data_IF_773694310467
#
_entry.id   IF_773694310467
#
_cell.length_a   1.000
_cell.length_b   1.000
_cell.length_c   1.000
_cell.angle_alpha   90.00
_cell.angle_beta   90.00
_cell.angle_gamma   90.00
#
_symmetry.space_group_name_H-M   'P 1'
#
loop_
_entity.id
_entity.type
_entity.pdbx_description
1 polymer ?
#
# COMPACT_ATOMS: atom_id res chain seq x y z
N UNK A 1 0.95 0.39 23.44
CA UNK A 1 0.71 -0.91 21.94
C UNK A 1 -0.01 -0.17 20.82
N UNK A 2 0.60 -0.38 19.43
CA UNK A 2 -0.19 0.18 18.09
C UNK A 2 -0.46 -0.87 17.86
N UNK A 3 -1.44 -1.16 17.26
CA UNK A 3 -1.93 -2.84 16.43
C UNK A 3 -1.92 -2.56 14.98
N UNK A 4 -1.32 -3.44 14.11
CA UNK A 4 -1.23 -3.12 12.66
C UNK A 4 -1.91 -4.08 11.85
N UNK A 5 -3.37 -4.11 11.73
CA UNK A 5 -4.21 -5.29 10.98
C UNK A 5 -3.65 -4.97 9.15
N UNK A 6 -3.57 -6.53 9.16
CA UNK A 6 -3.22 -6.13 7.61
C UNK A 6 -4.21 -7.73 6.96
N UNK A 7 -4.96 -6.96 5.81
CA UNK A 7 -5.77 -8.51 5.10
C UNK A 7 -4.43 -8.86 4.35
N UNK A 8 -3.55 -9.91 4.66
CA UNK A 8 -2.56 -10.61 3.68
C UNK A 8 -2.89 -11.89 3.54
N UNK A 9 -3.18 -12.35 2.52
CA UNK A 9 -2.67 -13.98 2.40
C UNK A 9 -1.34 -14.30 2.60
N UNK A 10 -0.48 -13.24 1.72
CA UNK A 10 0.93 -13.05 1.63
C UNK A 10 2.07 -12.70 3.24
N UNK A 11 2.21 -14.04 3.61
CA UNK A 11 3.63 -13.41 5.09
C UNK A 11 4.68 -13.06 5.06
N UNK A 12 5.19 -12.37 3.19
CA UNK A 12 6.27 -12.55 2.91
C UNK A 12 6.50 -10.93 3.29
N UNK A 13 5.17 -10.40 2.80
CA UNK A 13 5.02 -9.11 2.87
C UNK A 13 5.12 -8.24 4.49
N UNK A 14 4.12 -9.15 5.13
CA UNK A 14 3.82 -9.04 6.29
C UNK A 14 5.42 -8.96 7.01
N UNK A 15 6.40 -9.80 6.68
CA UNK A 15 7.40 -9.89 7.28
C UNK A 15 8.57 -8.86 6.73
N UNK A 16 8.31 -8.06 5.84
CA UNK A 16 9.25 -7.60 5.20
C UNK A 16 9.07 -6.28 6.16
N UNK A 17 7.64 -5.70 5.95
CA UNK A 17 7.07 -4.67 7.08
C UNK A 17 7.43 -4.62 8.18
N UNK A 18 7.46 -5.76 8.99
CA UNK A 18 7.81 -5.69 10.55
C UNK A 18 9.11 -5.46 10.24
N UNK A 19 10.13 -5.76 9.52
CA UNK A 19 11.54 -5.58 9.89
C UNK A 19 11.71 -4.23 8.99
N UNK A 20 10.69 -3.64 8.32
CA UNK A 20 11.32 -2.22 8.18
C UNK A 20 10.89 -1.31 9.29
N UNK A 21 9.20 -1.59 9.99
CA UNK A 21 9.10 -0.67 10.90
C UNK A 21 10.05 -1.37 12.37
N UNK A 22 10.63 -2.01 13.13
CA UNK A 22 12.06 -2.78 13.43
C UNK A 22 13.23 -1.71 13.30
N UNK A 23 13.82 -1.07 11.92
CA UNK A 23 14.71 -0.56 11.24
C UNK A 23 14.53 0.74 11.45
N UNK A 24 12.80 1.48 11.60
CA UNK A 24 12.72 3.02 11.35
C UNK A 24 11.95 3.30 12.44
N UNK A 25 11.08 2.72 13.45
CA UNK A 25 10.65 2.88 14.68
C UNK A 25 11.53 2.47 15.65
N UNK A 26 10.83 3.29 16.91
CA UNK A 26 11.77 2.78 18.27
C UNK A 26 10.69 1.89 18.92
N UNK A 27 10.46 0.40 18.18
CA UNK A 27 9.04 -0.43 18.61
C UNK A 27 9.47 -1.44 18.02
N UNK A 28 9.17 -2.67 18.93
CA UNK A 28 9.41 -4.04 18.46
C UNK A 28 8.37 -4.53 18.18
N UNK A 29 8.18 -5.07 16.93
CA UNK A 29 7.08 -5.72 15.73
C UNK A 29 7.14 -7.10 16.24
N UNK A 30 6.19 -7.73 16.66
CA UNK A 30 5.75 -8.97 17.31
C UNK A 30 4.19 -9.54 15.77
N UNK A 31 4.65 -10.53 15.12
CA UNK A 31 3.92 -11.01 14.54
C UNK A 31 2.87 -11.77 15.51
N UNK A 32 1.64 -11.60 14.98
CA UNK A 32 0.50 -12.59 14.86
C UNK A 32 -0.17 -13.16 13.52
N UNK A 33 -0.82 -13.77 13.37
CA UNK A 33 -1.37 -14.35 12.30
C UNK A 33 -1.84 -13.70 11.58
N UNK A 34 -2.78 -12.86 11.92
CA UNK A 34 -3.28 -11.49 10.79
C UNK A 34 -2.86 -10.54 11.13
N UNK A 35 -1.94 -9.96 12.36
CA UNK A 35 -1.28 -8.55 12.57
C UNK A 35 -0.01 -8.74 13.04
N UNK A 36 0.37 -7.48 12.92
CA UNK A 36 1.71 -6.71 14.17
C UNK A 36 1.55 -6.38 14.72
N UNK A 37 1.72 -6.42 16.16
CA UNK A 37 1.75 -5.54 17.44
C UNK A 37 2.88 -4.74 17.67
N UNK A 38 3.11 -3.30 17.78
CA UNK A 38 4.52 -2.86 17.93
C UNK A 38 4.34 -3.16 19.61
N UNK A 39 5.49 -3.47 19.99
CA UNK A 39 5.90 -2.76 21.40
C UNK A 39 6.75 -1.87 21.45
N UNK A 40 5.77 -0.49 22.07
CA UNK A 40 6.72 0.68 21.84
C UNK A 40 7.95 0.17 23.03
N UNK A 41 9.04 0.83 22.61
CA UNK A 41 10.89 1.62 22.97
C UNK A 41 10.47 2.77 23.61
N UNK A 42 10.06 3.37 22.99
CA UNK A 42 9.86 4.81 23.06
C UNK A 42 8.22 5.03 22.58
N UNK A 43 7.80 6.99 22.92
CA UNK A 43 6.95 7.34 22.49
C UNK A 43 6.75 7.35 20.98
N UNK A 44 5.80 6.82 20.62
CA UNK A 44 5.57 6.74 18.90
C UNK A 44 4.31 7.19 18.93
N UNK A 45 3.75 8.38 18.12
CA UNK A 45 2.70 8.82 17.39
C UNK A 45 2.12 7.64 16.39
N UNK A 46 0.79 7.70 16.44
CA UNK A 46 0.27 6.55 15.31
C UNK A 46 -0.09 7.38 13.89
N UNK A 47 0.33 8.38 13.97
CA UNK A 47 1.00 9.39 12.44
C UNK A 47 2.22 8.81 11.98
N UNK A 48 3.22 8.64 12.54
CA UNK A 48 4.83 8.24 12.64
C UNK A 48 4.58 7.14 12.06
N UNK A 49 3.73 6.22 12.61
CA UNK A 49 3.60 4.51 12.33
C UNK A 49 3.18 5.04 10.76
N UNK A 50 2.01 5.30 11.07
CA UNK A 50 1.10 5.93 9.45
C UNK A 50 2.20 6.22 8.23
N UNK A 51 3.20 6.97 8.64
CA UNK A 51 4.38 7.87 7.65
C UNK A 51 5.12 6.89 7.20
N UNK A 52 5.85 5.71 8.49
CA UNK A 52 6.72 4.64 7.17
C UNK A 52 5.59 3.67 7.02
N UNK A 53 4.89 2.95 7.27
CA UNK A 53 4.07 2.38 6.54
C UNK A 53 3.20 2.94 4.83
N UNK A 54 2.98 4.43 5.19
CA UNK A 54 3.50 4.67 3.49
C UNK A 54 4.97 4.82 2.87
N UNK A 55 5.37 5.10 3.56
CA UNK A 55 7.16 4.92 2.67
C UNK A 55 7.30 3.22 1.86
N UNK A 56 7.21 2.65 3.01
CA UNK A 56 7.17 0.99 2.93
C UNK A 56 6.80 0.64 1.74
N UNK A 57 5.01 1.13 1.73
CA UNK A 57 4.26 0.36 0.67
C UNK A 57 4.66 1.35 -0.99
N UNK A 58 4.96 2.29 -0.81
CA UNK A 58 5.60 3.39 -2.08
C UNK A 58 7.08 2.90 -2.81
N UNK A 59 8.07 2.20 -1.46
CA UNK A 59 9.25 1.30 -1.85
C UNK A 59 8.49 0.41 -2.29
N UNK A 60 7.66 -0.93 -2.00
CA UNK A 60 7.29 -1.93 -2.24
C UNK A 60 6.57 -2.09 -3.60
N UNK A 61 5.70 -0.52 -4.09
CA UNK A 61 4.80 -0.27 -4.72
C UNK A 61 3.71 -1.57 -4.74
N UNK A 62 3.33 -1.06 -3.41
CA UNK A 62 2.07 -1.78 -3.64
C UNK A 62 0.84 -0.56 -3.20
N UNK A 63 -0.34 -1.24 -4.09
CA UNK A 63 -1.61 -0.43 -3.66
C UNK A 63 -2.30 -1.09 -2.45
N UNK A 64 -2.45 0.04 -1.35
CA UNK A 64 -3.34 -0.06 -0.57
C UNK A 64 -4.24 1.00 -0.11
N UNK A 65 -4.98 0.70 0.86
CA UNK A 65 -5.75 1.43 1.56
C UNK A 65 -5.70 1.34 2.87
N UNK A 66 -5.38 2.44 3.90
CA UNK A 66 -5.59 2.14 5.26
C UNK A 66 -6.45 3.31 5.95
N UNK A 67 -6.87 2.32 6.97
CA UNK A 67 -7.79 3.05 8.08
C UNK A 67 -7.51 3.04 9.27
N UNK A 68 -7.41 4.09 9.95
CA UNK A 68 -6.15 4.49 11.02
C UNK A 68 -8.13 4.63 12.42
N UNK A 69 -8.07 3.66 13.38
CA UNK A 69 -8.46 4.09 14.21
C UNK A 69 -7.61 4.33 15.89
N UNK A 70 -7.73 5.94 15.65
CA UNK A 70 -6.71 6.43 16.73
C UNK A 70 -7.52 5.69 18.02
N UNK A 71 -8.51 6.05 18.52
CA UNK A 71 -8.72 5.52 20.77
C UNK A 71 -8.06 4.31 20.60
N UNK A 72 -8.30 3.04 19.77
CA UNK A 72 -8.20 1.78 20.14
C UNK A 72 -6.54 1.49 19.41
N UNK A 73 -5.01 2.91 19.11
CA UNK A 73 -4.73 2.69 18.69
C UNK A 73 -4.12 1.62 17.50
N UNK A 74 -5.32 1.95 16.21
CA UNK A 74 -5.17 0.39 15.78
C UNK A 74 -5.02 0.80 14.07
N UNK A 75 -3.99 0.27 13.44
CA UNK A 75 -4.24 1.20 11.58
C UNK A 75 -4.27 -0.65 11.44
N UNK A 76 -5.47 -0.83 10.15
CA UNK A 76 -5.89 -1.31 9.29
C UNK A 76 -5.48 -1.70 7.69
N UNK A 77 -4.82 -2.04 6.82
CA UNK A 77 -4.24 -1.90 5.72
C UNK A 77 -4.87 -2.99 4.95
N UNK A 78 -5.32 -2.39 3.97
CA UNK A 78 -6.04 -3.25 2.97
C UNK A 78 -5.00 -3.93 1.89
N UNK A 79 -5.03 -4.31 1.65
CA UNK A 79 -4.02 -4.54 0.25
C UNK A 79 -5.34 -4.50 -1.42
N UNK A 80 -4.84 -3.38 -1.91
CA UNK A 80 -5.68 -3.97 -3.22
C UNK A 80 -5.24 -4.64 -4.43
N UNK A 81 -5.82 -5.73 -4.78
CA UNK A 81 -5.63 -6.41 -5.57
C UNK A 81 -4.85 -7.54 -5.27
N UNK A 82 -4.41 -7.82 -4.02
CA UNK A 82 -4.32 -9.55 -3.46
C UNK A 82 -5.16 -11.01 -4.31
N UNK A 83 -5.45 -10.68 -5.59
CA UNK A 83 -6.32 -11.85 -6.00
C UNK A 83 -5.84 -11.82 -7.16
N UNK A 84 -4.65 -12.73 -7.25
CA UNK A 84 -3.54 -13.33 -7.92
C UNK A 84 -2.74 -12.80 -9.00
N UNK A 85 -1.28 -12.83 -8.94
CA UNK A 85 -1.23 -12.85 -9.71
C UNK A 85 -0.78 -12.90 -11.31
N UNK A 86 -1.02 -12.07 -12.28
CA UNK A 86 -0.09 -11.99 -13.80
C UNK A 86 0.10 -10.84 -13.83
N UNK A 87 1.49 -10.93 -14.56
CA UNK A 87 2.40 -9.69 -15.11
C UNK A 87 1.45 -8.90 -15.98
N UNK A 88 1.95 -7.90 -16.16
CA UNK A 88 1.53 -6.70 -17.03
C UNK A 88 0.08 -5.74 -15.62
N UNK A 89 0.26 -4.63 -15.30
CA UNK A 89 0.04 -3.83 -16.31
C UNK A 89 1.01 -2.56 -15.38
N UNK A 90 0.97 -1.44 -16.41
CA UNK A 90 1.89 -0.41 -16.02
C UNK A 90 0.62 0.56 -15.37
N UNK A 91 1.47 1.52 -14.60
CA UNK A 91 0.58 2.51 -13.72
C UNK A 91 -0.25 3.62 -14.29
N UNK A 92 -1.33 3.81 -14.03
CA UNK A 92 -2.62 4.58 -14.52
C UNK A 92 -2.22 5.75 -13.73
N UNK A 93 -1.83 6.93 -14.40
CA UNK A 93 -1.25 8.40 -13.60
C UNK A 93 -3.29 9.31 -14.39
N UNK A 94 -3.34 9.41 -13.09
CA UNK A 94 -4.42 10.26 -13.16
C UNK A 94 -3.87 11.58 -13.24
N UNK A 95 -4.72 12.82 -14.05
CA UNK A 95 -4.70 14.19 -13.68
C UNK A 95 -5.72 14.65 -12.38
N UNK A 96 -5.56 15.73 -12.62
CA UNK A 96 -6.20 16.77 -11.51
C UNK A 96 -7.62 16.38 -11.20
N UNK A 97 -8.39 16.35 -12.58
CA UNK A 97 -9.69 16.13 -13.14
C UNK A 97 -10.09 14.86 -13.20
N UNK A 98 -9.63 13.80 -12.22
CA UNK A 98 -9.80 12.40 -12.40
C UNK A 98 -10.09 11.58 -13.08
N UNK A 99 -9.18 12.29 -14.81
CA UNK A 99 -8.94 11.27 -15.78
C UNK A 99 -7.82 10.70 -15.85
N UNK A 100 -7.95 9.44 -16.86
CA UNK A 100 -7.13 8.66 -16.84
C UNK A 100 -5.97 9.15 -18.15
N UNK A 101 -4.46 9.40 -17.57
CA UNK A 101 -3.81 9.86 -19.13
C UNK A 101 -2.88 8.46 -19.55
N UNK A 102 -2.86 8.38 -20.87
CA UNK A 102 -1.86 7.75 -21.99
C UNK A 102 -0.84 8.09 -21.39
N UNK A 103 0.59 7.27 -20.64
CA UNK A 103 1.69 7.52 -20.68
C UNK A 103 2.78 7.65 -22.15
N UNK A 104 1.86 7.28 -22.96
CA UNK A 104 2.82 7.05 -24.53
C UNK A 104 2.28 8.66 -25.27
N UNK A 105 1.08 9.07 -25.30
CA UNK A 105 0.16 9.76 -26.02
C UNK A 105 -0.29 10.61 -25.04
N UNK A 106 -0.86 11.78 -26.04
CA UNK A 106 -1.60 12.75 -25.56
C UNK A 106 -3.05 12.39 -24.73
N UNK A 107 -3.54 10.96 -24.52
CA UNK A 107 -4.67 10.72 -24.62
C UNK A 107 -5.03 10.63 -23.59
N UNK A 108 -6.41 11.22 -22.94
CA UNK A 108 -7.09 11.07 -21.76
C UNK A 108 -8.53 10.35 -22.14
N UNK A 109 -8.68 9.63 -20.66
CA UNK A 109 -10.51 9.43 -20.37
C UNK A 109 -10.52 8.99 -19.20
N UNK A 110 -11.89 9.30 -19.15
CA UNK A 110 -12.50 8.86 -17.58
C UNK A 110 -12.60 7.80 -17.30
N UNK A 111 -12.47 6.58 -18.12
CA UNK A 111 -12.88 5.35 -18.03
C UNK A 111 -11.54 4.62 -18.22
N UNK A 112 -11.34 3.55 -16.99
CA UNK A 112 -9.85 2.87 -16.96
C UNK A 112 -9.74 1.85 -17.88
N UNK A 113 -10.95 1.44 -18.83
CA UNK A 113 -11.33 0.21 -19.65
C UNK A 113 -10.63 0.63 -20.85
N UNK A 114 -11.38 1.63 -21.37
CA UNK A 114 -10.89 2.70 -22.37
C UNK A 114 -9.49 2.73 -22.28
N UNK A 115 -8.32 3.30 -21.63
CA UNK A 115 -7.48 3.75 -21.56
C UNK A 115 -6.53 2.02 -21.50
N UNK A 116 -7.08 0.93 -21.30
CA UNK A 116 -6.48 -0.08 -21.25
C UNK A 116 -6.44 -0.60 -22.99
N UNK A 117 -7.43 -0.51 -23.34
CA UNK A 117 -7.53 -1.06 -24.64
C UNK A 117 -6.86 -0.12 -25.84
N UNK A 118 -7.01 1.35 -25.45
CA UNK A 118 -6.11 2.54 -25.79
C UNK A 118 -4.43 2.20 -25.77
N UNK A 119 -3.97 1.98 -24.64
CA UNK A 119 -2.52 1.05 -24.39
C UNK A 119 -2.22 0.43 -25.38
N UNK A 120 -3.18 -0.88 -25.61
CA UNK A 120 -3.10 -1.92 -26.32
C UNK A 120 -2.56 -1.91 -27.80
N UNK A 121 -3.07 -0.44 -28.32
CA UNK A 121 -2.83 -0.24 -29.60
C UNK A 121 -1.71 0.62 -30.09
N UNK A 122 -0.65 0.67 -29.02
CA UNK A 122 0.93 1.16 -29.20
C UNK A 122 1.85 0.25 -29.41
N UNK A 123 0.97 -1.12 -28.90
CA UNK A 123 1.80 -2.57 -29.33
C UNK A 123 1.64 -3.65 -30.56
N UNK A 124 0.81 -2.37 -31.36
CA UNK A 124 0.35 -3.58 -32.39
C UNK A 124 1.16 -2.24 -33.76
#
# INVERSE_FOLDING_TARGET
>A
MISIILNLKDRRLMLDLATYIAEHLPALPVLKQDRIVLDELAHIDVEEVCSSIRSFMSIRRVNYSMHVNNPKREVTIYIEGSSKVTETERGYEHDTQGLFICPHCNYTTEYADILSIHMRSHYI
#
